data_IF_220340869406
#
_entry.id   IF_220340869406
#
_cell.length_a   1.000
_cell.length_b   1.000
_cell.length_c   1.000
_cell.angle_alpha   90.00
_cell.angle_beta   90.00
_cell.angle_gamma   90.00
#
_symmetry.space_group_name_H-M   'P 1'
#
loop_
_entity.id
_entity.type
_entity.pdbx_description
1 polymer ?
#
# COMPACT_ATOMS: atom_id res chain seq x y z
N UNK A 1 -55.98 -26.82 -10.75
CA UNK A 1 -54.81 -27.69 -10.15
C UNK A 1 -53.72 -26.11 -10.93
N UNK A 2 -53.12 -25.12 -10.29
CA UNK A 2 -52.16 -24.60 -10.67
C UNK A 2 -50.87 -24.60 -10.41
N UNK A 3 -49.81 -25.22 -11.59
CA UNK A 3 -48.71 -25.24 -11.13
C UNK A 3 -47.83 -23.86 -11.47
N UNK A 4 -46.98 -23.77 -10.12
CA UNK A 4 -46.20 -22.22 -9.78
C UNK A 4 -44.88 -22.53 -9.96
N UNK A 5 -44.75 -22.17 -11.92
CA UNK A 5 -42.95 -21.91 -12.03
C UNK A 5 -42.21 -21.60 -10.96
N UNK A 6 -41.55 -21.59 -10.01
CA UNK A 6 -40.54 -21.10 -9.14
C UNK A 6 -39.19 -20.88 -10.56
N UNK A 7 -38.61 -19.69 -11.10
CA UNK A 7 -38.17 -19.07 -11.30
C UNK A 7 -36.62 -19.07 -10.17
N UNK A 8 -35.43 -19.38 -10.48
CA UNK A 8 -34.57 -19.46 -9.73
C UNK A 8 -33.91 -18.14 -10.05
N UNK A 9 -33.73 -16.96 -9.32
CA UNK A 9 -33.21 -16.05 -9.46
C UNK A 9 -31.50 -15.94 -9.28
N UNK A 10 -30.74 -16.62 -9.95
CA UNK A 10 -29.49 -16.66 -10.49
C UNK A 10 -29.30 -16.12 -10.88
N UNK A 11 -29.44 -14.79 -11.73
CA UNK A 11 -28.91 -14.02 -13.01
C UNK A 11 -28.67 -12.93 -12.73
N UNK A 12 -28.58 -12.22 -11.15
CA UNK A 12 -27.63 -10.41 -11.01
C UNK A 12 -26.31 -10.56 -10.46
N UNK A 13 -25.67 -11.39 -10.66
CA UNK A 13 -24.05 -10.70 -10.71
C UNK A 13 -23.43 -10.39 -11.79
N UNK A 14 -24.05 -9.69 -12.34
CA UNK A 14 -23.39 -8.86 -13.65
C UNK A 14 -22.53 -8.01 -13.26
N UNK A 15 -21.58 -8.70 -13.20
CA UNK A 15 -20.00 -7.67 -12.68
C UNK A 15 -19.66 -6.41 -13.58
N UNK A 16 -20.35 -5.40 -13.46
CA UNK A 16 -20.22 -4.23 -14.62
C UNK A 16 -18.30 -3.70 -14.41
N UNK A 17 -17.05 -4.53 -15.16
CA UNK A 17 -16.02 -4.11 -15.32
C UNK A 17 -15.94 -2.74 -15.49
N UNK A 18 -15.91 -1.73 -14.66
CA UNK A 18 -16.04 -0.07 -15.13
C UNK A 18 -14.40 -0.09 -16.13
N UNK A 19 -14.51 0.06 -17.35
CA UNK A 19 -13.39 0.46 -17.98
C UNK A 19 -12.35 1.20 -17.55
N UNK A 20 -11.14 0.86 -17.62
CA UNK A 20 -10.10 1.99 -17.16
C UNK A 20 -10.23 3.53 -17.89
N UNK A 21 -9.93 4.29 -17.64
CA UNK A 21 -9.66 5.30 -18.58
C UNK A 21 -9.10 5.44 -19.27
N UNK A 22 -9.22 6.14 -20.44
CA UNK A 22 -8.82 5.88 -21.80
C UNK A 22 -7.25 6.63 -21.63
N UNK A 23 -6.59 6.90 -20.83
CA UNK A 23 -5.03 7.14 -20.70
C UNK A 23 -4.45 6.47 -18.98
N UNK A 24 -5.17 5.65 -18.39
CA UNK A 24 -4.68 5.07 -17.56
C UNK A 24 -3.02 5.47 -17.23
N UNK A 25 -2.78 5.92 -16.29
CA UNK A 25 -0.71 5.39 -15.67
C UNK A 25 -0.76 3.97 -15.86
N UNK A 26 0.32 3.73 -16.60
CA UNK A 26 0.73 2.44 -15.97
C UNK A 26 1.07 2.38 -14.58
N UNK A 27 0.69 1.24 -13.51
CA UNK A 27 0.72 1.10 -12.08
C UNK A 27 1.41 0.09 -12.16
N UNK A 28 2.19 -0.36 -11.59
CA UNK A 28 2.72 -1.15 -11.08
C UNK A 28 2.49 -1.69 -9.25
N UNK A 29 1.52 -2.52 -8.97
CA UNK A 29 1.61 -2.65 -7.42
C UNK A 29 2.20 -3.31 -6.97
N UNK A 30 2.93 -3.38 -5.79
CA UNK A 30 3.82 -4.19 -5.15
C UNK A 30 3.71 -3.94 -3.43
N UNK A 31 3.15 -5.13 -3.55
CA UNK A 31 2.48 -6.16 -2.01
C UNK A 31 3.81 -6.51 -1.22
N UNK A 32 4.55 -6.39 -0.42
CA UNK A 32 5.44 -7.41 0.38
C UNK A 32 4.43 -8.26 1.21
N UNK A 33 4.56 -9.48 1.14
CA UNK A 33 3.77 -10.24 1.97
C UNK A 33 4.77 -11.14 3.04
N UNK A 34 4.48 -11.24 4.24
CA UNK A 34 5.00 -11.60 5.44
C UNK A 34 5.30 -12.95 5.27
N UNK A 35 5.36 -13.73 6.28
CA UNK A 35 5.47 -15.18 6.50
C UNK A 35 4.42 -14.90 7.57
N UNK A 36 3.10 -16.34 6.89
CA UNK A 36 1.74 -16.89 7.80
C UNK A 36 0.97 -15.44 7.33
N UNK A 37 1.35 -14.58 6.51
CA UNK A 37 0.33 -13.12 6.20
C UNK A 37 -0.86 -13.30 5.21
N UNK A 38 -2.07 -14.10 5.23
CA UNK A 38 -2.84 -14.10 4.76
C UNK A 38 -3.85 -13.23 3.79
N UNK A 39 -3.92 -12.17 4.62
CA UNK A 39 -4.40 -10.84 4.13
C UNK A 39 -4.36 -10.44 2.94
N UNK A 40 -3.49 -10.73 2.47
CA UNK A 40 -3.53 -10.40 0.86
C UNK A 40 -4.14 -11.50 -0.18
N UNK A 41 -4.67 -11.86 0.48
CA UNK A 41 -6.09 -13.02 -0.12
C UNK A 41 -7.40 -11.79 -0.22
N UNK A 42 -7.53 -11.42 0.66
CA UNK A 42 -8.61 -10.15 0.98
C UNK A 42 -8.42 -8.86 0.13
N UNK A 43 -7.31 -8.48 -0.30
CA UNK A 43 -6.97 -7.49 -1.20
C UNK A 43 -7.09 -8.19 -2.31
N UNK A 44 -6.78 -9.25 -2.59
CA UNK A 44 -6.61 -9.29 -4.10
C UNK A 44 -8.01 -9.80 -4.80
N UNK A 45 -8.77 -10.17 -3.64
CA UNK A 45 -10.25 -9.99 -4.21
C UNK A 45 -10.59 -8.91 -4.56
N UNK A 46 -10.35 -7.94 -3.56
CA UNK A 46 -10.81 -6.13 -4.32
C UNK A 46 -9.92 -5.88 -5.40
N UNK A 47 -8.43 -6.35 -5.57
CA UNK A 47 -7.88 -5.47 -6.62
C UNK A 47 -8.31 -6.39 -8.16
N UNK A 48 -9.28 -7.83 -7.64
CA UNK A 48 -10.05 -8.02 -9.13
C UNK A 48 -10.97 -7.38 -9.95
N UNK A 49 -11.70 -6.74 -9.09
CA UNK A 49 -12.64 -5.34 -9.33
C UNK A 49 -12.22 -4.67 -10.42
N UNK A 50 -10.68 -4.56 -9.98
CA UNK A 50 -9.79 -2.68 -10.41
C UNK A 50 -8.56 -3.38 -11.55
N UNK A 51 -8.60 -4.49 -12.06
CA UNK A 51 -7.96 -5.20 -12.86
C UNK A 51 -7.43 -3.94 -13.95
N UNK A 52 -8.35 -3.17 -14.76
CA UNK A 52 -7.83 -2.75 -15.67
C UNK A 52 -7.17 -1.50 -15.61
N UNK A 53 -6.60 -0.90 -14.17
CA UNK A 53 -6.38 0.29 -13.44
C UNK A 53 -4.73 -0.30 -13.36
N UNK A 54 -4.39 -1.87 -13.35
CA UNK A 54 -2.89 -2.01 -12.99
C UNK A 54 -1.75 -2.17 -14.31
N UNK A 55 -0.90 -2.08 -14.51
CA UNK A 55 -0.16 -2.72 -15.41
C UNK A 55 0.32 -4.22 -14.71
N UNK A 56 0.44 -4.64 -14.04
CA UNK A 56 0.86 -5.11 -12.74
C UNK A 56 1.10 -5.52 -11.35
N UNK A 57 0.68 -6.63 -10.94
CA UNK A 57 0.25 -6.71 -9.44
C UNK A 57 1.75 -7.53 -9.06
N UNK A 58 2.27 -7.10 -8.14
CA UNK A 58 3.75 -8.03 -7.35
C UNK A 58 3.46 -8.50 -6.13
N UNK A 59 3.05 -9.82 -5.41
CA UNK A 59 3.06 -10.23 -4.12
C UNK A 59 4.62 -10.82 -4.54
N UNK A 60 5.47 -10.16 -3.10
CA UNK A 60 6.67 -10.18 -2.99
C UNK A 60 6.79 -11.25 -1.83
N UNK A 61 6.96 -12.08 -1.42
CA UNK A 61 6.90 -13.16 0.05
C UNK A 61 8.32 -13.87 0.03
N UNK A 62 8.30 -13.52 1.88
CA UNK A 62 9.85 -14.36 2.26
C UNK A 62 9.25 -15.70 2.00
N UNK A 63 8.02 -16.47 1.96
CA UNK A 63 7.05 -17.91 2.18
C UNK A 63 8.33 -18.24 0.77
N UNK A 64 8.93 -19.85 0.77
CA UNK A 64 8.95 -20.63 -0.21
C UNK A 64 7.45 -21.58 -0.82
N UNK A 65 6.33 -21.52 -0.17
CA UNK A 65 5.30 -21.97 0.14
C UNK A 65 4.20 -21.52 -0.93
N UNK A 66 3.52 -21.55 -1.86
CA UNK A 66 2.51 -20.84 -2.56
C UNK A 66 1.27 -21.78 -2.89
N UNK A 67 1.35 -22.43 -2.22
CA UNK A 67 0.17 -23.56 -2.06
C UNK A 67 -1.50 -22.74 -2.10
N UNK A 68 -1.37 -21.84 -1.23
CA UNK A 68 -2.63 -20.25 -0.89
C UNK A 68 -2.62 -19.62 -2.05
N UNK A 69 -1.49 -19.08 -2.64
CA UNK A 69 -1.62 -18.58 -4.27
C UNK A 69 -2.19 -18.76 -5.37
N UNK A 70 -1.57 -20.40 -5.51
CA UNK A 70 -1.74 -21.18 -6.55
C UNK A 70 -3.49 -21.64 -6.38
N UNK A 71 -3.92 -22.14 -5.37
CA UNK A 71 -5.38 -21.92 -5.13
C UNK A 71 -6.28 -20.76 -5.13
N UNK A 72 -5.82 -19.70 -5.26
CA UNK A 72 -6.17 -18.80 -5.55
C UNK A 72 -6.05 -18.34 -6.83
N UNK A 73 -5.15 -18.33 -7.51
CA UNK A 73 -4.88 -18.59 -9.10
C UNK A 73 -5.74 -19.19 -10.14
N UNK A 74 -6.30 -20.53 -9.59
CA UNK A 74 -6.89 -21.11 -10.19
C UNK A 74 -8.08 -20.69 -10.19
N UNK A 75 -9.27 -20.03 -9.02
CA UNK A 75 -10.34 -19.58 -8.95
C UNK A 75 -10.38 -18.10 -9.88
N UNK A 76 -9.29 -17.42 -10.07
CA UNK A 76 -9.63 -16.16 -11.36
C UNK A 76 -9.08 -16.00 -12.56
N UNK A 77 -9.68 -16.44 -13.68
CA UNK A 77 -9.18 -17.04 -14.51
C UNK A 77 -8.16 -15.35 -15.13
N UNK A 78 -8.38 -14.08 -15.00
CA UNK A 78 -7.65 -12.83 -15.42
C UNK A 78 -6.41 -12.86 -14.38
N UNK A 79 -5.85 -13.65 -14.11
CA UNK A 79 -4.76 -13.56 -12.92
C UNK A 79 -3.09 -13.60 -13.89
N UNK A 80 -3.38 -13.20 -15.42
CA UNK A 80 -2.01 -12.67 -15.94
C UNK A 80 -1.22 -11.96 -15.47
N UNK A 81 -2.05 -10.37 -14.48
CA UNK A 81 -1.09 -9.54 -14.54
C UNK A 81 -0.54 -9.54 -13.19
N UNK A 82 -0.68 -10.94 -12.50
CA UNK A 82 -0.73 -10.78 -11.07
C UNK A 82 0.41 -11.71 -10.98
N UNK A 83 1.73 -11.73 -10.18
CA UNK A 83 3.10 -12.22 -9.91
C UNK A 83 2.94 -12.71 -8.41
N UNK A 84 3.75 -13.65 -8.08
CA UNK A 84 4.09 -14.42 -6.97
C UNK A 84 5.58 -14.63 -6.58
N UNK A 85 6.25 -14.04 -6.52
CA UNK A 85 8.05 -13.79 -5.88
C UNK A 85 8.67 -14.16 -4.71
N UNK A 86 9.01 -14.91 -4.70
CA UNK A 86 10.67 -15.14 -3.36
C UNK A 86 11.56 -14.44 -3.33
N UNK A 87 11.18 -13.88 -2.08
CA UNK A 87 12.97 -12.98 -2.23
C UNK A 87 12.72 -13.36 -0.56
N UNK A 88 14.37 -12.58 -0.02
CA UNK A 88 15.34 -12.41 1.11
C UNK A 88 14.58 -11.80 2.01
N UNK A 89 14.04 -12.49 3.53
CA UNK A 89 13.74 -11.99 4.46
C UNK A 89 14.33 -10.23 4.71
N UNK A 90 13.37 -9.75 4.65
CA UNK A 90 13.54 -8.54 4.61
C UNK A 90 12.44 -7.26 4.23
N UNK A 91 12.37 -6.37 4.95
CA UNK A 91 10.45 -5.81 4.03
C UNK A 91 11.40 -4.57 3.07
N UNK A 92 12.57 -3.91 3.13
CA UNK A 92 13.40 -3.09 2.14
C UNK A 92 13.57 -3.79 1.02
N UNK A 93 14.00 -5.06 1.24
CA UNK A 93 14.41 -6.37 0.24
C UNK A 93 12.85 -6.54 -0.28
N UNK A 94 12.02 -6.75 -0.19
CA UNK A 94 10.50 -7.15 -0.42
C UNK A 94 10.37 -6.21 -1.99
N UNK A 95 10.39 -4.81 -1.07
CA UNK A 95 9.68 -3.77 -2.13
C UNK A 95 10.40 -3.54 -2.86
N UNK A 96 12.12 -3.61 -2.79
CA UNK A 96 12.84 -2.94 -3.64
C UNK A 96 12.80 -3.86 -4.76
N UNK A 97 12.96 -5.66 -4.37
CA UNK A 97 12.64 -6.75 -5.28
C UNK A 97 10.90 -6.44 -6.34
N UNK A 98 10.25 -6.06 -5.53
CA UNK A 98 9.41 -5.74 -6.90
C UNK A 98 9.31 -4.78 -7.69
N UNK A 99 9.76 -3.27 -6.73
CA UNK A 99 10.10 -2.26 -7.79
C UNK A 99 11.10 -2.41 -8.99
N UNK A 100 11.91 -3.52 -8.94
CA UNK A 100 13.17 -3.70 -9.92
C UNK A 100 12.33 -4.98 -11.32
N UNK A 101 11.09 -5.66 -10.86
CA UNK A 101 10.44 -6.45 -11.34
C UNK A 101 9.70 -5.69 -12.39
N UNK A 102 9.38 -4.68 -11.88
CA UNK A 102 7.74 -3.80 -12.07
C UNK A 102 8.19 -3.26 -13.22
N UNK A 103 7.21 -3.07 -14.19
CA UNK A 103 7.45 -2.70 -15.70
C UNK A 103 6.60 -0.98 -15.95
N UNK A 104 5.87 -1.07 -15.28
CA UNK A 104 4.88 0.20 -14.73
C UNK A 104 5.79 1.63 -14.64
N UNK A 105 5.38 2.56 -15.19
CA UNK A 105 5.96 3.74 -14.94
C UNK A 105 5.53 4.57 -13.71
N UNK A 106 4.95 4.11 -12.92
CA UNK A 106 4.51 3.77 -11.18
C UNK A 106 4.61 3.42 -10.17
N UNK A 107 4.94 3.37 -9.40
CA UNK A 107 4.84 2.05 -8.11
C UNK A 107 4.48 2.84 -7.38
N UNK A 108 2.98 1.73 -7.03
CA UNK A 108 2.27 2.12 -5.74
C UNK A 108 2.41 0.85 -4.94
N UNK A 109 3.07 1.29 -3.54
CA UNK A 109 3.32 0.21 -2.77
C UNK A 109 2.16 0.34 -1.24
N UNK A 110 2.00 -1.04 -1.21
CA UNK A 110 0.73 -1.38 -0.54
C UNK A 110 1.07 -2.85 0.99
N UNK A 111 0.65 -2.50 1.53
CA UNK A 111 0.58 -3.46 2.58
C UNK A 111 -0.55 -4.51 2.97
N UNK A 112 -0.22 -5.69 2.82
CA UNK A 112 -0.89 -7.24 2.41
C UNK A 112 -2.43 -6.82 3.22
N UNK A 113 -2.46 -6.21 4.26
CA UNK A 113 -3.78 -6.12 5.08
C UNK A 113 -4.59 -4.51 4.48
N UNK A 114 -3.86 -3.81 3.45
CA UNK A 114 -5.03 -2.88 2.65
C UNK A 114 -6.34 -3.12 2.09
N UNK A 115 -7.36 -2.36 2.71
CA UNK A 115 -8.35 -2.30 1.70
C UNK A 115 -8.43 -0.96 0.94
N UNK A 116 -8.49 -1.34 -0.76
CA UNK A 116 -9.04 -0.35 -1.52
C UNK A 116 -10.54 -0.09 -1.68
N UNK A 117 -10.75 1.27 -1.84
CA UNK A 117 -12.10 2.11 -2.61
C UNK A 117 -12.08 2.29 -3.97
N UNK A 118 -12.98 1.75 -5.16
CA UNK A 118 -12.56 2.44 -6.10
C UNK A 118 -12.78 3.98 -5.86
N UNK A 119 -12.98 4.54 -5.05
CA UNK A 119 -12.59 5.87 -5.04
C UNK A 119 -11.16 6.23 -4.61
N UNK A 120 -10.46 5.80 -4.25
CA UNK A 120 -9.25 5.87 -3.66
C UNK A 120 -8.62 5.58 -5.33
N UNK A 121 -8.71 4.26 -5.58
CA UNK A 121 -8.05 4.56 -7.00
C UNK A 121 -8.23 4.97 -8.20
N UNK A 122 -9.49 5.82 -7.91
CA UNK A 122 -9.67 6.94 -9.31
C UNK A 122 -9.66 8.43 -8.92
N UNK A 123 -9.28 8.66 -7.31
CA UNK A 123 -8.43 9.82 -6.72
C UNK A 123 -6.53 9.51 -7.75
N UNK A 124 -6.16 8.40 -7.30
CA UNK A 124 -4.94 8.00 -7.38
C UNK A 124 -4.85 8.28 -8.86
N UNK A 125 -5.62 7.93 -9.93
CA UNK A 125 -5.25 7.94 -11.12
C UNK A 125 -5.82 9.16 -12.06
N UNK A 126 -6.38 9.63 -11.35
CA UNK A 126 -6.51 11.55 -11.43
C UNK A 126 -5.12 12.53 -11.19
N UNK A 127 -4.70 12.33 -9.98
CA UNK A 127 -3.37 12.72 -9.45
C UNK A 127 -2.53 12.66 -10.05
N UNK A 128 -1.57 11.33 -10.46
CA UNK A 128 -0.63 10.87 -11.61
C UNK A 128 -1.15 11.72 -12.82
N UNK A 129 -2.26 12.30 -13.13
CA UNK A 129 -1.84 13.01 -14.63
C UNK A 129 -1.09 14.16 -14.15
N UNK A 130 -0.87 14.59 -13.27
CA UNK A 130 -0.56 16.25 -12.89
C UNK A 130 0.43 16.03 -12.74
N UNK A 131 1.25 15.26 -11.81
CA UNK A 131 2.80 15.87 -11.13
C UNK A 131 3.37 14.46 -11.06
N UNK A 132 4.29 14.37 -12.11
CA UNK A 132 5.33 12.92 -12.03
C UNK A 132 6.34 12.88 -11.03
N UNK A 133 6.81 14.15 -10.47
CA UNK A 133 8.15 14.43 -9.13
C UNK A 133 7.40 14.58 -7.66
N UNK A 134 6.32 14.02 -7.50
CA UNK A 134 6.02 13.79 -6.02
C UNK A 134 6.02 12.29 -5.52
N UNK A 135 5.78 12.55 -4.57
CA UNK A 135 5.30 10.90 -3.55
C UNK A 135 3.99 10.98 -3.47
N UNK A 136 2.78 10.67 -3.59
CA UNK A 136 1.54 10.50 -3.21
C UNK A 136 1.23 9.39 -2.01
N UNK A 137 0.50 10.08 -1.19
CA UNK A 137 -0.06 8.85 -0.04
C UNK A 137 -1.57 9.17 0.22
N UNK A 138 -2.27 8.63 0.78
CA UNK A 138 -3.54 8.33 1.41
C UNK A 138 -3.89 8.79 2.49
N UNK A 139 -5.12 9.28 2.93
CA UNK A 139 -5.36 9.35 4.69
C UNK A 139 -5.95 7.70 4.80
N UNK A 140 -5.39 7.42 6.47
CA UNK A 140 -4.98 6.14 7.12
C UNK A 140 -6.62 6.31 7.67
N UNK A 141 -7.07 4.93 7.76
CA UNK A 141 -8.08 4.28 8.27
C UNK A 141 -8.20 3.26 9.11
N UNK A 142 -8.48 2.75 10.57
CA UNK A 142 -8.39 1.41 10.54
C UNK A 142 -9.51 0.79 10.75
N UNK A 143 -10.08 -0.46 9.97
CA UNK A 143 -10.96 -1.50 9.90
C UNK A 143 -11.39 -1.66 11.38
N UNK A 144 -12.68 -1.76 11.56
CA UNK A 144 -13.43 -2.23 12.92
C UNK A 144 -12.92 -3.56 13.91
N UNK A 145 -11.99 -3.81 13.16
CA UNK A 145 -11.92 -5.58 13.96
C UNK A 145 -10.84 -5.23 14.90
N UNK A 146 -10.18 -4.00 15.49
CA UNK A 146 -9.78 -3.32 16.41
C UNK A 146 -10.09 -2.57 17.68
N UNK A 147 -9.67 -2.01 18.25
CA UNK A 147 -10.15 -1.09 19.81
C UNK A 147 -10.88 0.23 19.03
N UNK A 148 -11.85 0.81 19.67
CA UNK A 148 -12.25 1.99 19.02
C UNK A 148 -11.09 3.48 19.35
N UNK A 149 -10.47 3.23 20.49
CA UNK A 149 -8.90 3.96 20.48
C UNK A 149 -8.06 3.98 19.15
N UNK A 150 -7.73 3.16 18.48
CA UNK A 150 -7.52 3.36 16.87
C UNK A 150 -7.75 4.64 16.17
N UNK A 151 -9.17 5.50 16.41
CA UNK A 151 -9.32 6.34 16.02
C UNK A 151 -8.24 7.39 16.46
N UNK A 152 -7.85 7.75 17.34
CA UNK A 152 -6.64 8.65 18.03
C UNK A 152 -5.26 8.11 17.02
N UNK A 153 -5.23 6.88 16.52
CA UNK A 153 -4.02 6.74 15.83
C UNK A 153 -4.46 7.19 14.59
N UNK A 154 -5.57 7.45 13.73
CA UNK A 154 -5.96 7.68 12.69
C UNK A 154 -5.49 9.37 12.68
N UNK A 155 -6.08 9.74 13.89
CA UNK A 155 -6.09 11.40 13.91
C UNK A 155 -4.47 11.32 13.86
N UNK A 156 -3.40 11.32 14.81
CA UNK A 156 -2.50 11.11 14.92
C UNK A 156 -1.87 11.06 13.04
N UNK A 157 -2.06 9.82 12.58
CA UNK A 157 -1.17 9.60 11.33
C UNK A 157 -1.75 10.90 10.18
N UNK A 158 -2.94 11.27 10.41
CA UNK A 158 -3.36 12.29 9.66
C UNK A 158 -2.44 13.59 10.09
N UNK A 159 -2.36 14.05 11.16
CA UNK A 159 -1.46 15.21 11.88
C UNK A 159 -0.47 15.00 11.44
N UNK A 160 0.30 14.00 11.49
CA UNK A 160 1.79 13.98 10.92
C UNK A 160 1.70 13.66 9.38
N UNK A 161 1.45 12.81 8.65
CA UNK A 161 1.33 12.77 7.47
C UNK A 161 0.81 14.15 6.61
N UNK A 162 0.45 15.15 6.95
CA UNK A 162 -0.52 16.50 6.54
C UNK A 162 0.34 17.42 6.82
N UNK A 163 0.77 17.59 8.56
CA UNK A 163 1.55 18.83 8.78
C UNK A 163 3.29 19.08 8.94
N UNK A 164 3.06 17.30 9.85
CA UNK A 164 4.96 17.09 9.40
C UNK A 164 5.49 16.55 8.50
N UNK A 165 4.70 15.92 7.25
CA UNK A 165 4.68 15.55 6.31
C UNK A 165 5.62 14.39 5.93
N UNK A 166 5.22 13.73 6.96
CA UNK A 166 5.43 12.27 7.26
C UNK A 166 4.84 11.10 7.21
N UNK A 167 4.06 10.66 5.90
CA UNK A 167 3.40 9.60 5.42
C UNK A 167 4.33 8.49 6.03
N UNK A 168 3.96 7.30 6.18
CA UNK A 168 4.24 6.41 6.25
C UNK A 168 3.77 4.98 5.25
N UNK A 169 4.26 3.71 5.09
CA UNK A 169 3.95 2.93 4.19
C UNK A 169 2.28 2.44 3.88
N UNK A 170 1.69 2.54 5.23
CA UNK A 170 0.53 1.57 5.72
C UNK A 170 -0.60 2.92 4.78
N UNK A 171 0.02 4.08 4.63
CA UNK A 171 -0.94 4.96 3.56
C UNK A 171 -0.66 4.90 2.42
N UNK A 172 -0.03 3.74 1.98
CA UNK A 172 0.41 3.13 0.47
C UNK A 172 1.03 4.23 -0.30
N UNK A 173 2.22 4.07 -0.55
CA UNK A 173 3.04 5.28 -0.91
C UNK A 173 3.11 4.85 -2.44
N UNK A 174 2.96 6.01 -3.15
CA UNK A 174 2.97 6.18 -4.75
C UNK A 174 3.82 6.83 -5.53
N UNK A 175 4.74 6.66 -6.57
CA UNK A 175 5.75 7.53 -6.85
C UNK A 175 5.69 7.23 -8.34
N UNK A 176 6.56 7.80 -8.88
CA UNK A 176 6.81 7.42 -10.79
C UNK A 176 8.21 6.66 -10.08
N UNK A 177 8.85 5.81 -10.94
CA UNK A 177 10.14 4.79 -11.59
C UNK A 177 11.04 6.17 -10.59
N UNK A 178 11.10 6.99 -11.87
CA UNK A 178 12.24 7.76 -12.01
C UNK A 178 12.54 8.52 -10.68
N UNK A 179 11.20 8.94 -9.78
CA UNK A 179 11.38 9.74 -8.08
C UNK A 179 12.24 7.89 -7.62
N UNK A 180 11.69 7.13 -7.36
CA UNK A 180 11.77 6.15 -6.71
C UNK A 180 13.87 5.87 -6.57
N UNK A 181 13.65 5.19 -8.14
CA UNK A 181 15.19 5.37 -8.52
C UNK A 181 16.40 6.69 -8.02
N UNK A 182 15.68 7.79 -8.43
CA UNK A 182 16.46 8.96 -7.84
C UNK A 182 16.83 8.99 -5.88
N UNK A 183 15.34 8.13 -5.39
CA UNK A 183 15.80 8.65 -4.29
C UNK A 183 16.53 6.95 -3.53
N UNK A 184 16.98 6.18 -4.54
CA UNK A 184 17.75 5.36 -3.86
C UNK A 184 16.91 4.09 -3.28
N UNK A 185 15.33 3.61 -3.31
CA UNK A 185 14.99 2.52 -3.22
C UNK A 185 14.22 2.96 -1.51
N UNK A 186 14.07 1.43 -1.06
CA UNK A 186 13.91 1.44 0.22
C UNK A 186 15.20 0.78 0.94
N UNK A 187 15.75 1.49 1.95
CA UNK A 187 16.81 0.85 3.20
C UNK A 187 16.80 -0.56 3.29
N UNK A 188 17.16 -1.37 3.12
CA UNK A 188 17.32 -2.74 2.92
C UNK A 188 18.31 -3.34 4.97
N UNK A 189 18.79 -2.80 5.15
CA UNK A 189 19.84 -3.05 6.13
C UNK A 189 19.33 -2.16 7.37
N UNK A 190 17.71 -2.12 7.31
CA UNK A 190 17.15 -1.80 8.83
C UNK A 190 16.30 -2.73 9.37
N UNK A 191 15.62 -2.71 10.63
CA UNK A 191 15.07 -3.73 11.06
C UNK A 191 13.75 -3.40 11.03
N UNK A 192 13.25 -1.95 11.05
CA UNK A 192 11.56 -1.31 10.65
C UNK A 192 12.16 0.02 9.79
N UNK A 193 10.77 0.31 9.72
CA UNK A 193 10.63 1.51 9.20
C UNK A 193 11.37 1.85 7.64
N UNK A 194 11.54 1.58 7.06
CA UNK A 194 12.44 1.77 5.88
C UNK A 194 11.70 2.50 4.79
N UNK A 195 10.53 2.70 4.79
CA UNK A 195 8.92 3.72 4.50
C UNK A 195 9.47 5.41 5.50
N UNK A 196 9.50 4.87 6.38
CA UNK A 196 9.78 6.23 6.90
C UNK A 196 11.12 6.82 6.49
N UNK A 197 12.23 6.19 6.62
CA UNK A 197 13.79 6.75 6.17
C UNK A 197 13.72 6.75 4.44
N UNK A 198 12.93 6.23 3.52
CA UNK A 198 12.51 6.80 2.60
C UNK A 198 11.77 8.12 2.31
N UNK A 199 10.92 8.28 3.07
CA UNK A 199 10.29 9.70 3.22
C UNK A 199 11.27 10.65 3.66
N UNK A 200 12.08 10.39 4.63
CA UNK A 200 13.33 11.34 4.71
C UNK A 200 14.18 11.73 3.72
N UNK A 201 14.50 10.75 2.78
CA UNK A 201 14.82 10.94 1.81
C UNK A 201 14.85 11.54 0.51
N UNK A 202 12.93 11.76 0.45
CA UNK A 202 12.36 12.46 -0.05
C UNK A 202 12.31 14.12 0.28
N UNK A 203 12.91 14.66 1.69
CA UNK A 203 12.99 15.50 2.15
C UNK A 203 13.96 16.43 1.93
N UNK A 204 15.17 15.55 2.02
CA UNK A 204 16.76 15.85 1.85
C UNK A 204 16.68 16.01 0.14
N UNK A 205 16.16 15.96 -0.65
CA UNK A 205 16.16 15.87 -2.04
C UNK A 205 14.80 17.15 -2.01
N UNK A 206 14.20 17.55 -1.45
CA UNK A 206 13.21 18.44 -1.43
C UNK A 206 12.03 17.79 -2.48
N UNK A 207 11.73 16.47 -2.50
CA UNK A 207 10.45 15.86 -3.38
C UNK A 207 9.63 16.25 -3.07
N UNK A 208 7.88 16.86 -3.10
CA UNK A 208 6.96 16.87 -2.71
C UNK A 208 6.33 15.85 -2.27
N UNK A 209 5.40 15.96 -1.23
CA UNK A 209 4.42 15.19 -0.79
C UNK A 209 3.12 15.35 -0.75
N UNK A 210 2.72 14.54 -1.60
CA UNK A 210 1.13 14.66 -2.11
C UNK A 210 0.16 14.13 -1.42
N UNK A 211 -0.79 14.47 -0.70
CA UNK A 211 -1.90 13.87 -0.15
C UNK A 211 -2.85 12.97 -0.97
N UNK A 212 -3.24 12.61 -1.53
CA UNK A 212 -4.76 12.10 -1.83
C UNK A 212 -5.91 12.46 -1.35
N UNK A 213 -6.94 12.89 -1.85
CA UNK A 213 -7.73 13.10 -1.01
C UNK A 213 -9.06 11.73 -1.09
N UNK A 214 -8.69 10.82 -0.51
CA UNK A 214 -9.23 9.46 -0.37
C UNK A 214 -8.77 8.65 0.82
N UNK A 215 -8.85 7.68 1.69
CA UNK A 215 -8.88 6.95 2.48
C UNK A 215 -8.51 5.24 2.07
N UNK A 216 -7.10 5.04 1.98
CA UNK A 216 -6.62 3.34 2.44
C UNK A 216 -6.98 3.02 3.86
N UNK A 217 -7.63 1.79 3.90
CA UNK A 217 -7.76 1.41 5.38
C UNK A 217 -7.11 0.10 5.10
N UNK A 218 -6.75 -0.30 6.93
CA UNK A 218 -5.93 -1.11 6.95
C UNK A 218 -6.53 -1.74 8.50
N UNK A 219 -5.85 -3.18 8.75
CA UNK A 219 -6.52 -3.87 9.81
C UNK A 219 -6.16 -3.01 10.99
N UNK A 220 -6.56 -3.55 12.30
CA UNK A 220 -6.40 -3.00 13.69
C UNK A 220 -6.28 -4.37 14.43
N UNK A 221 -5.67 -5.42 13.89
CA UNK A 221 -5.70 -6.69 14.88
C UNK A 221 -5.02 -6.56 15.35
N UNK A 222 -3.25 -5.77 15.41
CA UNK A 222 -2.53 -5.64 16.06
C UNK A 222 -2.63 -5.24 16.80
N UNK A 223 -3.34 -4.20 17.34
CA UNK A 223 -3.39 -3.47 18.01
C UNK A 223 -4.82 -4.15 19.47
N UNK A 224 -5.54 -5.03 18.85
CA UNK A 224 -6.03 -6.38 19.41
C UNK A 224 -5.04 -7.33 20.32
N UNK A 225 -4.73 -7.88 19.28
CA UNK A 225 -3.82 -8.78 19.96
C UNK A 225 -2.65 -8.18 21.00
N UNK A 226 -1.76 -7.31 20.83
CA UNK A 226 -0.30 -6.89 21.66
C UNK A 226 -1.06 -5.30 22.72
N UNK A 227 -2.02 -5.10 22.06
CA UNK A 227 -2.99 -4.08 23.57
C UNK A 227 -2.54 -2.64 22.90
N UNK A 228 -3.65 -1.78 22.70
CA UNK A 228 -3.74 -0.66 22.03
C UNK A 228 -2.53 0.24 22.21
N UNK A 229 -2.33 0.51 24.11
CA UNK A 229 -1.52 1.54 24.79
C UNK A 229 0.01 1.27 24.23
N UNK A 230 0.45 -0.01 24.45
CA UNK A 230 1.73 -0.39 24.06
C UNK A 230 2.13 -0.55 22.96
N UNK A 231 1.32 -1.16 21.83
CA UNK A 231 1.46 -0.45 20.42
C UNK A 231 1.85 1.05 19.87
N UNK A 232 0.76 1.34 20.68
CA UNK A 232 1.17 3.15 20.17
C UNK A 232 2.45 3.46 20.69
N UNK A 233 2.72 3.48 21.63
CA UNK A 233 3.69 3.93 22.68
C UNK A 233 5.00 3.46 22.04
N UNK A 234 4.92 2.12 21.02
CA UNK A 234 6.01 1.45 20.56
C UNK A 234 6.22 2.04 19.37
N UNK A 235 5.14 2.08 18.67
CA UNK A 235 5.28 2.80 17.41
C UNK A 235 5.14 4.57 17.69
N UNK A 236 5.17 5.45 18.41
CA UNK A 236 5.79 6.62 18.91
C UNK A 236 7.02 7.01 19.16
N UNK A 237 7.48 6.15 19.95
CA UNK A 237 9.06 5.89 20.17
C UNK A 237 10.00 5.97 19.08
N UNK A 238 9.80 4.67 18.30
CA UNK A 238 10.19 4.53 17.25
C UNK A 238 10.53 5.37 15.80
N UNK A 239 9.21 6.01 15.33
CA UNK A 239 9.30 7.01 14.92
C UNK A 239 10.47 8.61 15.51
N UNK A 240 10.24 8.56 16.61
CA UNK A 240 10.98 9.37 17.51
C UNK A 240 12.70 9.21 17.47
N UNK A 241 12.80 8.04 17.61
CA UNK A 241 14.33 7.43 17.40
C UNK A 241 14.71 7.57 16.20
N UNK A 242 13.78 7.44 15.31
CA UNK A 242 14.21 7.52 13.41
C UNK A 242 14.67 8.92 13.09
N UNK A 243 13.27 9.87 13.14
CA UNK A 243 13.06 10.80 12.78
C UNK A 243 14.29 12.29 13.49
N UNK A 244 14.74 12.25 15.01
CA UNK A 244 15.69 12.80 15.59
C UNK A 244 16.93 12.57 14.69
N UNK A 245 17.66 12.12 14.29
CA UNK A 245 18.71 11.79 13.62
C UNK A 245 18.90 12.63 11.97
N UNK A 246 17.34 12.29 12.05
CA UNK A 246 17.06 12.91 9.82
C UNK A 246 17.28 13.97 10.11
N UNK A 247 16.20 14.93 11.07
CA UNK A 247 15.95 16.09 11.48
C UNK A 247 17.23 17.15 11.65
N UNK A 248 18.08 16.66 12.88
CA UNK A 248 19.45 17.11 12.69
C UNK A 248 20.57 17.30 11.49
N UNK A 249 20.18 16.05 11.07
CA UNK A 249 20.66 15.94 9.47
C UNK A 249 20.29 16.90 8.53
N UNK A 250 19.36 17.32 8.69
CA UNK A 250 18.25 17.80 7.65
C UNK A 250 18.78 19.69 7.92
N UNK A 251 18.58 19.87 8.90
CA UNK A 251 18.97 20.94 9.85
C UNK A 251 20.47 21.37 9.27
N UNK A 252 21.16 20.47 9.37
CA UNK A 252 23.00 20.52 9.60
C UNK A 252 23.33 21.06 8.12
N UNK A 253 22.87 20.34 7.03
CA UNK A 253 22.73 20.71 5.79
C UNK A 253 22.37 21.69 5.15
N UNK A 254 21.26 22.49 5.63
CA UNK A 254 20.74 24.25 5.22
C UNK A 254 21.32 24.96 6.19
N UNK A 255 22.55 24.77 6.59
CA UNK A 255 22.94 25.86 7.60
C UNK A 255 24.51 25.73 7.17
N UNK A 256 24.83 25.02 6.17
CA UNK A 256 25.97 24.76 4.86
C UNK A 256 25.42 25.80 3.76
#
# INVERSE_FOLDING_TARGET
MATYHATTDSDKLCCHKKAAPVNSAKISLIIPVGPDDSSWNSLLEQIALFQAWFAEIWLITTSTDSADFECWTRRFSDSEIIHWVHTIIGRGHQLNTGARLATGSWLWFLHADSRLSHDAISALSTALQSDHDSIYFFNLKFETDGPTATRLNEWGAWMRSHWLRLPFGDQGLCMSRETFERLGGFPENVPYGEDHLLVWQAHKQRIPLRAIPATITTSARKYRSDGWFRTTIRHLWRTAAQSLPQLVALLGSRLR
#
